data_IF_991358207257
#
_entry.id   IF_991358207257
#
_cell.length_a   1.000
_cell.length_b   1.000
_cell.length_c   1.000
_cell.angle_alpha   90.00
_cell.angle_beta   90.00
_cell.angle_gamma   90.00
#
_symmetry.space_group_name_H-M   'P 1'
#
loop_
_entity.id
_entity.type
_entity.pdbx_description
1 polymer ?
#
# COMPACT_ATOMS: atom_id res chain seq x y z
N UNK A 1 -4.26 10.40 -5.20
CA UNK A 1 -4.04 10.76 -3.58
C UNK A 1 -3.39 9.46 -2.97
N UNK A 2 -3.67 9.53 -1.74
CA UNK A 2 -2.91 8.57 -1.07
C UNK A 2 -4.40 8.17 0.53
N UNK A 3 -4.32 6.89 0.87
CA UNK A 3 -4.93 6.52 2.03
C UNK A 3 -4.42 7.72 3.03
N UNK A 4 -2.94 8.08 3.19
CA UNK A 4 -2.88 9.13 4.23
C UNK A 4 -3.69 10.75 4.09
N UNK A 5 -4.05 10.75 2.75
CA UNK A 5 -5.06 12.14 2.89
C UNK A 5 -6.20 11.98 4.29
N UNK A 6 -6.75 10.70 4.63
CA UNK A 6 -7.73 10.81 5.38
C UNK A 6 -7.08 10.24 6.65
N UNK A 7 -6.20 10.25 7.29
CA UNK A 7 -5.29 10.31 8.54
C UNK A 7 -4.61 10.99 8.96
N UNK A 8 -4.88 11.77 10.20
CA UNK A 8 -3.74 12.76 10.79
C UNK A 8 -2.82 12.39 10.98
N UNK A 9 -2.34 10.91 10.70
CA UNK A 9 -1.21 10.55 10.75
C UNK A 9 -0.04 11.25 8.89
N UNK A 10 1.12 10.57 8.73
CA UNK A 10 1.29 10.90 7.47
C UNK A 10 2.15 12.23 7.48
N UNK A 11 2.00 13.18 8.39
CA UNK A 11 2.94 14.92 8.34
C UNK A 11 2.70 15.16 7.25
N UNK A 12 3.73 16.11 6.75
CA UNK A 12 4.19 16.90 5.43
C UNK A 12 3.18 16.33 4.27
N UNK A 13 3.39 14.99 4.15
CA UNK A 13 3.16 14.07 2.93
C UNK A 13 1.61 13.72 2.78
N UNK A 14 1.08 13.40 3.85
CA UNK A 14 -0.60 13.56 4.16
C UNK A 14 -1.48 15.10 4.47
N UNK A 15 -0.75 16.00 4.89
CA UNK A 15 -1.07 17.50 4.08
C UNK A 15 -0.98 17.45 2.75
N UNK A 16 -0.18 17.29 1.96
CA UNK A 16 -0.09 17.75 0.57
C UNK A 16 -1.06 17.30 -0.31
N UNK A 17 -1.12 16.35 0.20
CA UNK A 17 -2.27 15.20 -0.55
C UNK A 17 -3.69 15.88 0.04
N UNK A 18 -3.82 15.88 1.22
CA UNK A 18 -5.33 16.36 1.25
C UNK A 18 -5.38 17.84 0.55
N UNK A 19 -3.92 18.65 0.81
CA UNK A 19 -4.47 20.31 -0.25
C UNK A 19 -4.76 20.17 -1.21
N UNK A 20 -4.28 18.97 -1.89
CA UNK A 20 -4.36 18.48 -3.21
C UNK A 20 -5.72 18.25 -3.77
N UNK A 21 -6.50 17.59 -2.70
CA UNK A 21 -7.72 16.89 -3.17
C UNK A 21 -8.70 18.08 -2.93
N UNK A 22 -8.71 19.18 -1.91
CA UNK A 22 -9.07 20.24 -1.81
C UNK A 22 -9.38 21.25 -2.99
N UNK A 23 -7.68 21.07 -3.36
CA UNK A 23 -7.84 22.03 -4.99
C UNK A 23 -8.57 22.01 -5.88
N UNK A 24 -8.26 20.21 -6.26
CA UNK A 24 -8.97 19.57 -6.82
C UNK A 24 -11.04 19.78 -7.09
N UNK A 25 -11.07 19.55 -5.62
CA UNK A 25 -12.87 20.20 -5.58
C UNK A 25 -12.83 21.70 -6.01
N UNK A 26 -11.85 22.44 -5.57
CA UNK A 26 -12.34 24.07 -6.08
C UNK A 26 -12.29 24.06 -7.18
N UNK A 27 -11.70 23.79 -8.04
CA UNK A 27 -11.09 23.84 -9.61
C UNK A 27 -12.69 23.16 -10.47
N UNK A 28 -13.54 22.19 -9.63
CA UNK A 28 -14.64 21.74 -10.03
C UNK A 28 -15.86 22.88 -9.54
N UNK A 29 -15.53 23.38 -8.70
CA UNK A 29 -16.61 24.60 -7.97
C UNK A 29 -16.95 26.10 -8.90
N UNK A 30 -15.28 25.93 -9.15
CA UNK A 30 -14.85 27.59 -10.28
C UNK A 30 -15.32 27.07 -11.54
N UNK A 31 -14.80 26.13 -12.03
CA UNK A 31 -14.67 25.51 -13.79
C UNK A 31 -15.62 24.31 -14.27
N UNK A 32 -16.28 23.61 -13.17
CA UNK A 32 -17.06 22.48 -13.60
C UNK A 32 -16.02 21.40 -14.16
N UNK A 33 -14.92 21.78 -13.74
CA UNK A 33 -13.81 20.40 -14.19
C UNK A 33 -14.37 19.57 -13.85
N UNK A 34 -14.18 18.72 -13.70
CA UNK A 34 -14.78 16.70 -13.79
C UNK A 34 -13.24 16.36 -12.85
N UNK A 35 -13.32 15.47 -11.99
CA UNK A 35 -12.43 14.66 -11.17
C UNK A 35 -12.82 13.42 -10.61
N UNK A 36 -12.18 12.80 -10.45
CA UNK A 36 -12.11 11.49 -9.52
C UNK A 36 -10.95 11.69 -8.43
N UNK A 37 -10.83 11.66 -7.22
CA UNK A 37 -9.41 11.31 -6.62
C UNK A 37 -10.03 9.72 -6.17
N UNK A 38 -8.20 9.54 -6.45
CA UNK A 38 -8.23 8.04 -6.38
C UNK A 38 -7.26 8.41 -5.17
N UNK A 39 -7.12 7.53 -4.05
CA UNK A 39 -6.60 6.97 -2.57
C UNK A 39 -5.99 5.93 -2.74
N UNK A 40 -5.16 5.65 -3.05
CA UNK A 40 -4.04 4.50 -3.15
C UNK A 40 -3.76 4.02 -1.39
N UNK A 41 -4.30 2.95 -1.09
CA UNK A 41 -3.37 2.29 -0.04
C UNK A 41 -2.21 1.82 -0.03
N UNK A 42 -1.95 0.54 0.73
CA UNK A 42 -0.25 0.07 0.48
C UNK A 42 0.17 -0.90 -0.65
N UNK A 43 0.63 -0.03 -2.06
CA UNK A 43 0.73 -0.61 -2.98
C UNK A 43 2.38 -1.86 -2.74
N UNK A 44 2.07 -2.70 -3.39
CA UNK A 44 3.37 -3.45 -3.36
C UNK A 44 3.39 -4.33 -4.99
N UNK A 45 4.30 -4.76 -5.26
CA UNK A 45 4.54 -5.48 -6.41
C UNK A 45 5.86 -5.59 -7.22
N UNK A 46 6.04 -6.27 -8.58
CA UNK A 46 7.02 -6.07 -9.33
C UNK A 46 7.54 -4.85 -9.55
N UNK A 47 8.79 -4.78 -9.85
CA UNK A 47 9.52 -3.11 -9.96
C UNK A 47 8.86 -2.12 -9.36
N UNK A 48 9.09 -2.63 -7.77
CA UNK A 48 9.41 -1.93 -6.89
C UNK A 48 10.59 -1.28 -6.72
N UNK A 49 10.69 -0.68 -5.41
CA UNK A 49 12.43 -0.11 -5.08
C UNK A 49 12.43 -0.16 -3.60
N UNK A 50 13.85 0.42 -3.04
CA UNK A 50 14.10 0.87 -1.75
C UNK A 50 12.57 1.25 -1.24
N UNK A 51 12.29 2.74 -2.24
CA UNK A 51 10.93 3.29 -1.38
C UNK A 51 9.88 2.44 -0.92
N UNK A 52 9.25 1.53 -1.31
CA UNK A 52 8.35 1.01 -0.99
C UNK A 52 8.89 -0.72 0.30
N UNK A 53 8.01 -0.32 1.01
CA UNK A 53 8.02 -1.26 2.21
C UNK A 53 8.08 -2.46 2.24
N UNK A 54 7.59 -3.35 1.43
CA UNK A 54 6.96 -4.26 1.44
C UNK A 54 8.80 -5.23 0.41
N UNK A 55 9.09 -4.12 -0.82
CA UNK A 55 10.49 -4.80 -1.41
C UNK A 55 11.19 -4.78 -0.52
N UNK A 56 11.79 -3.75 0.44
CA UNK A 56 13.10 -3.23 1.62
C UNK A 56 13.14 -4.50 2.55
N UNK A 57 11.42 -5.02 2.79
CA UNK A 57 11.05 -6.24 3.89
C UNK A 57 11.62 -7.45 3.46
N UNK A 58 10.93 -7.69 2.03
CA UNK A 58 11.59 -9.40 1.38
C UNK A 58 13.16 -9.15 0.62
N UNK A 59 13.89 -7.94 0.65
CA UNK A 59 15.30 -7.83 0.57
C UNK A 59 15.92 -7.95 1.59
N UNK A 60 15.68 -7.28 2.87
CA UNK A 60 16.42 -7.30 3.85
C UNK A 60 16.24 -9.12 4.14
N UNK A 61 15.21 -9.78 4.22
CA UNK A 61 15.23 -10.78 4.33
C UNK A 61 15.74 -11.76 3.64
N UNK A 62 15.72 -11.46 2.45
CA UNK A 62 16.65 -12.14 1.48
C UNK A 62 18.19 -12.47 1.96
N UNK A 63 18.68 -10.86 2.38
CA UNK A 63 20.10 -10.35 2.84
C UNK A 63 20.43 -11.03 4.18
N UNK A 64 19.62 -11.27 5.01
CA UNK A 64 19.97 -11.37 6.14
C UNK A 64 19.59 -12.58 7.42
N UNK A 65 18.13 -13.03 6.29
CA UNK A 65 17.94 -14.02 6.72
C UNK A 65 17.21 -14.17 8.08
N UNK A 66 16.56 -12.35 8.22
CA UNK A 66 15.48 -12.01 9.45
C UNK A 66 14.51 -10.99 9.35
N UNK A 67 13.46 -11.32 9.37
CA UNK A 67 12.20 -10.47 9.33
C UNK A 67 12.24 -9.25 10.50
N UNK A 68 12.51 -8.17 10.28
CA UNK A 68 12.37 -7.50 11.65
C UNK A 68 10.71 -6.37 11.44
N UNK A 69 10.43 -6.03 12.74
CA UNK A 69 9.32 -5.44 13.14
C UNK A 69 9.54 -4.38 14.26
N UNK A 70 9.08 -2.86 14.04
CA UNK A 70 9.60 -2.50 15.93
C UNK A 70 8.15 -3.10 16.68
N UNK A 71 8.54 -2.82 17.89
CA UNK A 71 7.95 -3.08 18.93
C UNK A 71 6.64 -1.90 19.30
N UNK A 72 5.60 -2.87 19.24
CA UNK A 72 4.35 -2.43 19.19
C UNK A 72 3.67 -1.91 18.08
N UNK A 73 4.38 -2.54 16.41
CA UNK A 73 3.81 -2.56 15.65
C UNK A 73 3.01 -4.08 14.95
N UNK A 74 3.03 -4.99 15.73
CA UNK A 74 2.80 -6.56 15.18
C UNK A 74 1.10 -5.96 15.16
N UNK A 75 0.38 -5.38 15.85
CA UNK A 75 -0.76 -5.44 15.70
C UNK A 75 -1.28 -4.54 14.94
N UNK A 76 -0.58 -3.44 14.15
CA UNK A 76 -0.95 -2.98 12.58
C UNK A 76 -1.58 -3.61 12.00
N UNK A 77 -2.74 -2.60 11.61
CA UNK A 77 -3.42 -3.37 10.32
C UNK A 77 -3.11 -2.82 8.95
N UNK A 78 -3.00 -3.51 7.87
CA UNK A 78 -2.81 -2.99 7.02
C UNK A 78 -3.47 -3.43 5.81
N UNK A 79 -3.77 -3.18 4.50
CA UNK A 79 -5.07 -3.16 3.61
C UNK A 79 -3.48 -3.38 2.41
N UNK A 80 -3.38 -4.45 1.90
CA UNK A 80 -2.08 -4.47 0.63
C UNK A 80 -2.73 -4.56 -0.70
N UNK A 81 -2.44 -3.53 -1.65
CA UNK A 81 -2.92 -4.04 -3.08
C UNK A 81 -2.20 -4.24 -4.05
N UNK A 82 -1.73 -5.21 -5.31
CA UNK A 82 -1.47 -5.33 -6.07
C UNK A 82 -0.87 -4.42 -6.92
N UNK A 83 0.35 -3.64 -7.70
CA UNK A 83 0.17 -2.69 -8.29
C UNK A 83 -0.39 -2.62 -9.48
N UNK A 84 -0.28 -4.32 -10.26
CA UNK A 84 -1.45 -3.94 -11.11
C UNK A 84 -2.35 -4.08 -11.45
N UNK A 85 -3.16 -4.89 -10.29
CA UNK A 85 -4.78 -4.50 -10.07
C UNK A 85 -4.84 -3.01 -9.52
N UNK A 86 -4.50 -2.09 -9.08
CA UNK A 86 -4.34 -0.71 -8.69
C UNK A 86 -4.07 0.25 -10.22
N UNK A 87 -3.53 -0.62 -11.04
CA UNK A 87 -3.01 0.18 -12.36
C UNK A 87 -4.58 -0.43 -13.36
N UNK A 88 -5.30 -1.36 -13.13
CA UNK A 88 -6.40 -1.98 -13.94
C UNK A 88 -7.55 -1.12 -13.64
N UNK A 89 -7.84 -0.99 -11.74
CA UNK A 89 -8.73 -0.10 -11.65
C UNK A 89 -8.75 0.81 -11.37
N UNK A 90 -7.10 1.46 -11.64
CA UNK A 90 -6.98 3.31 -12.03
C UNK A 90 -7.62 3.20 -13.74
N UNK A 91 -7.15 2.73 -14.56
CA UNK A 91 -8.07 2.56 -16.09
C UNK A 91 -9.55 2.33 -16.22
N UNK A 92 -9.88 1.72 -15.27
CA UNK A 92 -11.38 1.11 -15.19
C UNK A 92 -12.27 2.92 -14.27
N UNK A 93 -11.55 2.96 -13.77
CA UNK A 93 -11.97 4.11 -13.57
C UNK A 93 -12.40 5.79 -14.40
N UNK A 94 -10.96 5.69 -14.81
CA UNK A 94 -11.56 6.74 -16.42
C UNK A 94 -12.45 6.91 -17.54
N UNK A 95 -12.88 5.63 -17.34
CA UNK A 95 -13.80 4.67 -18.17
C UNK A 95 -15.26 4.74 -17.64
N UNK A 96 -15.71 4.75 -16.64
CA UNK A 96 -16.81 4.82 -15.90
C UNK A 96 -17.36 6.38 -15.42
N UNK A 97 -18.24 7.12 -15.98
CA UNK A 97 -18.80 7.97 -15.10
C UNK A 97 -19.43 8.22 -13.95
N UNK A 98 -19.60 6.67 -13.43
CA UNK A 98 -20.24 7.28 -11.83
C UNK A 98 -19.20 7.21 -10.84
N UNK A 99 -17.78 7.37 -11.24
CA UNK A 99 -16.48 7.91 -10.82
C UNK A 99 -16.40 9.39 -10.64
N UNK A 100 -17.42 10.10 -11.89
CA UNK A 100 -16.72 11.75 -12.06
C UNK A 100 -17.47 12.05 -10.86
N UNK A 101 -16.43 13.08 -10.37
CA UNK A 101 -16.63 13.61 -9.08
C UNK A 101 -16.57 12.99 -7.64
N UNK A 102 -15.77 11.90 -7.83
CA UNK A 102 -15.62 10.76 -6.40
C UNK A 102 -14.69 10.95 -5.63
N UNK A 103 -14.92 10.14 -4.85
CA UNK A 103 -13.21 9.96 -3.85
C UNK A 103 -13.25 8.24 -3.96
N UNK A 104 -12.28 7.77 -4.01
CA UNK A 104 -12.08 6.31 -4.28
C UNK A 104 -11.62 6.00 -3.59
N UNK A 105 -11.12 4.64 -2.96
CA UNK A 105 -9.94 3.95 -2.14
C UNK A 105 -9.68 2.69 -2.90
N UNK A 106 -8.66 2.82 -3.28
CA UNK A 106 -7.52 1.57 -3.96
C UNK A 106 -7.06 0.81 -2.97
N UNK A 107 -7.44 -0.55 -2.11
CA UNK A 107 -6.44 -0.77 -1.39
C UNK A 107 -6.90 -2.79 -1.17
N UNK A 108 -5.95 -2.94 -0.90
CA UNK A 108 -6.10 -4.53 -0.54
C UNK A 108 -8.14 -4.81 -0.22
N UNK A 109 -8.24 -6.25 -0.59
CA UNK A 109 -9.54 -7.22 0.26
C UNK A 109 -9.40 -7.88 1.55
N UNK A 110 -8.39 -7.61 2.23
CA UNK A 110 -7.67 -8.48 3.15
C UNK A 110 -7.27 -7.52 4.32
N UNK A 111 -7.66 -7.35 5.58
CA UNK A 111 -6.65 -6.75 6.88
C UNK A 111 -5.60 -7.77 7.31
N UNK A 112 -4.50 -7.46 7.01
CA UNK A 112 -3.60 -8.22 7.72
C UNK A 112 -3.06 -7.29 8.84
N UNK A 113 -2.86 -8.41 10.07
CA UNK A 113 -1.66 -7.67 11.00
C UNK A 113 -0.37 -7.46 10.43
N UNK A 114 0.26 -6.97 10.79
CA UNK A 114 2.41 -7.07 10.76
C UNK A 114 2.59 -8.08 11.01
N UNK A 115 2.20 -8.70 11.77
CA UNK A 115 2.64 -10.27 12.34
C UNK A 115 2.65 -11.34 11.46
N UNK A 116 1.26 -11.47 10.82
CA UNK A 116 0.60 -12.30 9.64
C UNK A 116 1.51 -12.41 8.72
N UNK A 117 1.57 -10.92 8.15
CA UNK A 117 2.57 -10.82 7.17
C UNK A 117 3.95 -11.46 6.91
N UNK A 118 4.48 -11.19 8.63
CA UNK A 118 5.57 -11.60 8.45
C UNK A 118 5.57 -13.17 8.20
N UNK A 119 4.66 -13.71 8.83
CA UNK A 119 4.31 -15.25 9.24
C UNK A 119 4.26 -15.57 7.70
N UNK A 120 3.12 -15.32 7.17
CA UNK A 120 3.01 -15.01 5.68
C UNK A 120 4.36 -15.24 4.80
N UNK A 121 5.05 -14.34 4.84
CA UNK A 121 6.42 -14.24 4.00
C UNK A 121 6.96 -15.39 4.76
N UNK A 122 7.20 -15.76 5.75
CA UNK A 122 8.22 -16.96 6.29
C UNK A 122 7.65 -18.37 6.07
N UNK A 123 6.77 -18.75 5.68
CA UNK A 123 6.22 -19.66 5.62
C UNK A 123 6.31 -20.51 3.80
N UNK A 124 5.98 -18.69 3.07
CA UNK A 124 6.57 -18.87 1.79
C UNK A 124 8.42 -18.88 1.45
N UNK A 125 9.15 -18.36 2.40
CA UNK A 125 10.30 -18.73 2.82
C UNK A 125 10.84 -19.78 3.04
N UNK A 126 9.91 -20.95 2.84
CA UNK A 126 10.13 -22.09 4.07
C UNK A 126 10.34 -22.41 5.42
N UNK A 127 10.34 -21.35 6.29
CA UNK A 127 10.35 -20.95 7.47
C UNK A 127 11.58 -21.07 8.08
N UNK A 128 12.69 -20.22 7.24
CA UNK A 128 13.99 -20.26 6.94
C UNK A 128 14.48 -18.67 8.03
N UNK A 129 13.45 -17.82 8.05
CA UNK A 129 13.60 -16.90 8.18
C UNK A 129 13.52 -16.49 9.88
N UNK A 130 14.30 -15.78 10.25
CA UNK A 130 13.73 -15.34 12.09
C UNK A 130 13.34 -14.24 12.17
N UNK A 131 12.09 -13.93 12.79
CA UNK A 131 11.07 -12.57 13.40
C UNK A 131 11.43 -12.41 14.12
N UNK A 132 12.23 -10.95 14.43
CA UNK A 132 12.92 -10.15 15.74
C UNK A 132 11.95 -9.07 15.41
N UNK A 133 11.61 -8.34 17.17
CA UNK A 133 11.11 -7.33 17.20
C UNK A 133 12.43 -6.54 17.44
N UNK A 134 12.33 -5.28 17.09
CA UNK A 134 13.83 -3.94 17.36
C UNK A 134 12.95 -3.14 17.84
N UNK A 135 13.59 -2.96 18.49
CA UNK A 135 13.50 -0.97 19.55
C UNK A 135 13.54 0.15 18.19
N UNK A 136 12.88 0.14 17.19
CA UNK A 136 13.13 2.08 16.86
C UNK A 136 11.36 2.77 16.76
N UNK A 137 11.89 4.21 16.57
CA UNK A 137 10.57 4.75 16.97
C UNK A 137 9.98 4.79 15.59
N UNK A 138 8.81 4.44 15.12
CA UNK A 138 8.00 4.57 14.12
C UNK A 138 7.08 5.74 14.51
N UNK A 139 7.46 6.54 13.56
CA UNK A 139 6.53 8.37 14.18
C UNK A 139 6.10 8.41 12.49
N UNK A 140 4.67 8.79 12.08
CA UNK A 140 4.26 9.22 11.32
C UNK A 140 3.41 8.04 10.47
N UNK A 141 3.17 6.94 10.78
CA UNK A 141 2.02 5.76 10.03
C UNK A 141 0.79 5.59 10.49
N UNK A 142 0.00 5.18 9.96
CA UNK A 142 -1.22 5.08 10.81
C UNK A 142 -1.21 3.22 11.31
N UNK A 143 -2.07 3.00 12.17
CA UNK A 143 -2.19 2.08 12.97
C UNK A 143 -3.22 1.09 11.71
N UNK A 144 -4.67 1.50 11.59
CA UNK A 144 -5.56 0.61 11.07
C UNK A 144 -5.69 2.19 9.56
N UNK A 145 -5.70 1.16 8.47
CA UNK A 145 -5.66 1.84 6.79
C UNK A 145 -6.98 2.82 7.36
N UNK A 146 -7.11 3.49 6.78
CA UNK A 146 -8.47 4.66 7.03
C UNK A 146 -9.18 4.46 5.68
N UNK A 147 -10.35 4.58 6.19
CA UNK A 147 -11.89 4.09 5.15
C UNK A 147 -12.12 6.11 5.04
N UNK A 148 -12.63 6.42 6.01
CA UNK A 148 -12.81 7.91 6.28
C UNK A 148 -12.90 8.17 8.18
N UNK A 149 -12.46 9.48 7.67
CA UNK A 149 -12.72 10.07 9.49
C UNK A 149 -12.70 11.30 9.06
N UNK A 150 -12.98 11.64 8.02
CA UNK A 150 -13.38 13.16 7.47
C UNK A 150 -14.82 13.27 6.55
N UNK A 151 -15.39 14.36 6.51
CA UNK A 151 -16.71 14.54 5.80
C UNK A 151 -17.07 13.72 4.13
N UNK A 152 -16.05 13.43 3.85
CA UNK A 152 -16.13 13.10 2.39
C UNK A 152 -15.70 11.37 2.30
N UNK A 153 -16.97 10.32 2.01
CA UNK A 153 -16.89 8.89 2.35
C UNK A 153 -16.54 8.39 0.96
N UNK A 154 -15.20 7.85 1.06
CA UNK A 154 -15.19 7.17 -0.39
C UNK A 154 -15.02 5.99 -0.40
N UNK A 155 -15.15 5.92 -1.81
CA UNK A 155 -15.80 4.26 -2.23
C UNK A 155 -15.00 3.47 -2.06
N UNK A 156 -14.69 2.05 -1.82
CA UNK A 156 -14.33 1.05 -1.78
C UNK A 156 -14.36 0.33 -3.24
N UNK A 157 -13.03 0.47 -4.20
CA UNK A 157 -12.98 -0.49 -5.00
C UNK A 157 -12.11 -2.16 -4.96
N UNK A 158 -12.70 -3.14 -5.59
CA UNK A 158 -12.07 -4.57 -5.54
C UNK A 158 -11.74 -4.49 -6.79
N UNK A 159 -10.60 -4.79 -7.41
CA UNK A 159 -10.06 -5.91 -8.84
C UNK A 159 -10.52 -7.08 -8.46
N UNK A 160 -11.40 -7.55 -9.74
CA UNK A 160 -11.89 -8.94 -9.93
C UNK A 160 -11.57 -9.72 -11.17
N UNK A 161 -11.01 -10.48 -11.43
CA UNK A 161 -10.03 -11.29 -10.20
C UNK A 161 -8.68 -10.23 -9.43
N UNK A 162 -8.53 -10.56 -8.30
CA UNK A 162 -7.80 -9.73 -8.12
C UNK A 162 -6.31 -11.01 -8.02
N UNK A 163 -5.22 -10.43 -7.97
CA UNK A 163 -3.80 -10.68 -7.31
C UNK A 163 -3.53 -11.29 -5.58
N UNK A 164 -3.85 -12.68 -5.65
CA UNK A 164 -3.62 -13.03 -4.10
C UNK A 164 -2.50 -12.07 -3.37
N UNK A 165 -2.69 -11.94 -2.11
CA UNK A 165 -1.19 -11.59 -1.74
C UNK A 165 0.18 -12.17 -1.51
N UNK A 166 -0.06 -13.45 -0.97
CA UNK A 166 1.24 -15.26 -1.34
C UNK A 166 1.66 -14.88 -2.77
N UNK A 167 0.74 -14.97 -3.51
CA UNK A 167 1.22 -14.68 -4.84
C UNK A 167 1.81 -13.71 -5.71
N UNK A 168 1.62 -12.69 -5.12
CA UNK A 168 2.16 -11.32 -5.49
C UNK A 168 3.67 -10.74 -4.90
N UNK A 169 3.14 -11.64 -3.71
CA UNK A 169 4.73 -11.99 -2.44
C UNK A 169 5.99 -12.51 -3.17
N UNK A 170 5.55 -13.61 -3.83
CA UNK A 170 6.49 -14.72 -4.35
C UNK A 170 6.87 -14.29 -5.43
N UNK A 171 5.85 -13.74 -6.36
CA UNK A 171 6.73 -12.64 -7.42
C UNK A 171 7.65 -11.93 -7.50
N UNK A 172 7.44 -11.13 -6.28
CA UNK A 172 8.46 -10.25 -5.25
C UNK A 172 9.38 -10.54 -4.97
N UNK A 173 9.63 -11.96 -4.59
CA UNK A 173 10.71 -12.87 -4.51
C UNK A 173 11.37 -13.07 -5.25
N UNK A 174 10.88 -13.52 -6.43
CA UNK A 174 11.34 -14.26 -7.27
C UNK A 174 12.23 -12.64 -8.25
N UNK A 175 11.46 -11.78 -8.15
CA UNK A 175 12.45 -10.76 -8.90
C UNK A 175 13.22 -10.10 -8.13
N UNK A 176 13.09 -9.63 -6.94
CA UNK A 176 14.50 -9.41 -6.00
C UNK A 176 15.56 -10.63 -6.06
N UNK A 177 15.48 -11.91 -5.78
CA UNK A 177 16.47 -13.21 -6.34
C UNK A 177 17.09 -12.91 -7.70
N UNK A 178 16.32 -12.35 -8.30
CA UNK A 178 16.69 -12.33 -10.05
C UNK A 178 18.11 -11.23 -9.98
N UNK A 179 17.27 -9.98 -9.38
CA UNK A 179 17.97 -8.57 -9.43
C UNK A 179 19.29 -9.11 -8.75
N UNK A 180 19.26 -9.31 -7.31
CA UNK A 180 20.87 -9.89 -6.68
C UNK A 180 21.70 -10.73 -7.46
N UNK A 181 21.05 -12.16 -8.25
CA UNK A 181 22.12 -12.25 -9.37
C UNK A 181 23.11 -12.08 -10.55
N UNK A 182 22.26 -10.91 -10.70
CA UNK A 182 22.51 -10.36 -11.49
C UNK A 182 23.64 -9.22 -11.28
N UNK A 183 23.51 -8.87 -10.27
CA UNK A 183 24.23 -7.99 -9.28
C UNK A 183 25.80 -8.67 -8.96
N UNK A 184 25.16 -9.71 -8.55
CA UNK A 184 26.83 -10.72 -8.09
C UNK A 184 27.47 -11.20 -9.46
N UNK A 185 27.39 -10.86 -10.77
CA UNK A 185 27.89 -11.79 -11.77
C UNK A 185 28.76 -10.17 -12.11
#
# INVERSE_FOLDING_TARGET
>A
SSAYALSNEGSFYGISKQSSEKLTEEYFKKYGQKFTVIRYGSLYGERASHNNYIYNLLYDAIQSGELKYNKGDDEDLREYIHAADAAKLSVDVIEDSQYENEHIILTGTERLKRIELLTMINEIMQNQLKIKEISANNIGHYKITPYSYHSVIAKKLVANPYIDLGQGLLECIKQINKELSQNNS
#
